data_IF_682647549911
#
_entry.id   IF_682647549911
#
_cell.length_a   1.000
_cell.length_b   1.000
_cell.length_c   1.000
_cell.angle_alpha   90.00
_cell.angle_beta   90.00
_cell.angle_gamma   90.00
#
_symmetry.space_group_name_H-M   'P 1'
#
loop_
_entity.id
_entity.type
_entity.pdbx_description
1 polymer ?
#
# COMPACT_ATOMS: atom_id res chain seq x y z
N UNK A 1 19.47 19.40 30.29
CA UNK A 1 19.15 18.41 29.87
C UNK A 1 17.84 17.66 30.31
N UNK A 2 16.53 18.38 29.79
CA UNK A 2 15.63 18.20 30.90
C UNK A 2 14.94 16.63 31.55
N UNK A 3 15.30 16.31 32.42
CA UNK A 3 14.41 15.47 33.32
C UNK A 3 13.18 14.95 32.97
N UNK A 4 12.04 15.67 32.23
CA UNK A 4 11.11 15.60 32.01
C UNK A 4 10.73 15.04 30.63
N UNK A 5 11.37 14.49 29.54
CA UNK A 5 11.19 14.43 28.07
C UNK A 5 11.08 12.52 28.24
N UNK A 6 11.32 12.32 28.99
CA UNK A 6 11.71 10.64 28.85
C UNK A 6 10.57 9.72 29.53
N UNK A 7 9.68 9.92 30.39
CA UNK A 7 8.50 9.82 30.67
C UNK A 7 7.11 9.53 29.99
N UNK A 8 7.49 9.85 29.03
CA UNK A 8 6.42 10.30 27.70
C UNK A 8 6.51 9.39 26.73
N UNK A 9 7.73 8.87 26.64
CA UNK A 9 8.12 8.03 25.18
C UNK A 9 6.73 6.75 25.01
N UNK A 10 7.51 6.24 26.32
CA UNK A 10 6.59 4.74 26.35
C UNK A 10 4.94 5.05 25.83
N UNK A 11 4.33 6.16 26.98
CA UNK A 11 2.58 6.11 26.78
C UNK A 11 2.52 6.20 25.01
N UNK A 12 3.52 7.70 24.55
CA UNK A 12 3.20 7.60 23.32
C UNK A 12 3.63 6.57 22.05
N UNK A 13 4.71 5.70 22.22
CA UNK A 13 5.10 4.10 21.80
C UNK A 13 3.80 3.33 21.42
N UNK A 14 3.12 3.22 22.63
CA UNK A 14 1.88 2.44 23.00
C UNK A 14 0.84 2.77 22.44
N UNK A 15 0.49 4.31 22.25
CA UNK A 15 -0.82 4.88 21.65
C UNK A 15 -0.97 4.62 20.21
N UNK A 16 0.69 5.29 19.33
CA UNK A 16 1.13 4.49 18.07
C UNK A 16 0.52 3.76 17.85
N UNK A 17 1.27 2.66 18.34
CA UNK A 17 0.97 0.96 18.46
C UNK A 17 -0.70 0.54 18.41
N UNK A 18 -1.51 1.22 19.18
CA UNK A 18 -2.85 1.06 19.28
C UNK A 18 -3.61 1.67 17.97
N UNK A 19 -2.95 3.07 16.91
CA UNK A 19 -3.09 3.41 15.86
C UNK A 19 -3.25 2.64 15.30
N UNK A 20 -1.57 1.62 14.93
CA UNK A 20 -1.31 0.73 13.75
C UNK A 20 -1.84 -0.46 14.07
N UNK A 21 -2.40 -0.37 14.88
CA UNK A 21 -2.86 -2.31 15.38
C UNK A 21 -4.24 -1.99 14.41
N UNK A 22 -5.06 -1.02 14.78
CA UNK A 22 -6.01 -0.40 14.40
C UNK A 22 -6.34 -0.35 12.35
N UNK A 23 -5.04 0.04 11.89
CA UNK A 23 -4.93 0.56 10.85
C UNK A 23 -4.66 -1.03 9.94
N UNK A 24 -4.14 -1.36 10.64
CA UNK A 24 -3.44 -3.03 9.97
C UNK A 24 -4.37 -3.86 10.19
N UNK A 25 -5.58 -3.87 11.00
CA UNK A 25 -6.90 -4.64 11.38
C UNK A 25 -8.10 -4.23 9.86
N UNK A 26 -7.76 -2.98 9.75
CA UNK A 26 -8.69 -2.68 8.34
C UNK A 26 -7.53 -3.12 7.01
N UNK A 27 -6.62 -2.76 7.39
CA UNK A 27 -5.79 -3.18 5.84
C UNK A 27 -5.87 -4.97 5.90
N UNK A 28 -5.87 -5.44 6.67
CA UNK A 28 -6.13 -6.92 6.46
C UNK A 28 -7.95 -7.29 5.99
N UNK A 29 -8.95 -6.51 6.74
CA UNK A 29 -10.49 -6.59 5.84
C UNK A 29 -10.38 -6.23 4.63
N UNK A 30 -9.65 -5.26 4.23
CA UNK A 30 -9.30 -4.83 2.27
C UNK A 30 -9.20 -5.81 1.66
N UNK A 31 -7.91 -6.21 1.98
CA UNK A 31 -7.32 -7.46 1.28
C UNK A 31 -8.45 -8.47 1.35
N UNK A 32 -9.19 -9.27 2.51
CA UNK A 32 -9.96 -10.02 2.67
C UNK A 32 -11.54 -10.11 1.56
N UNK A 33 -11.44 -8.37 1.04
CA UNK A 33 -13.06 -8.19 0.40
C UNK A 33 -12.51 -7.86 -0.97
N UNK A 34 -11.29 -8.63 -1.76
CA UNK A 34 -11.07 -7.92 -2.75
C UNK A 34 -11.50 -7.73 -3.74
N UNK A 35 -13.17 -7.64 -4.12
CA UNK A 35 -14.01 -7.27 -5.19
C UNK A 35 -14.83 -6.19 -4.82
N UNK A 36 -15.00 -5.88 -3.83
CA UNK A 36 -15.89 -4.92 -2.89
C UNK A 36 -15.27 -3.50 -2.45
N UNK A 37 -13.53 -3.99 -2.14
CA UNK A 37 -13.06 -2.58 -1.63
C UNK A 37 -12.19 -2.16 -2.65
N UNK A 38 -12.18 -0.94 -2.48
CA UNK A 38 -11.76 0.01 -3.33
C UNK A 38 -10.04 -0.10 -3.53
N UNK A 39 -9.75 -0.58 -4.84
CA UNK A 39 -7.93 -0.32 -5.12
C UNK A 39 -7.08 0.63 -4.63
N UNK A 40 -7.86 1.96 -4.61
CA UNK A 40 -7.41 3.04 -3.94
C UNK A 40 -6.99 2.85 -2.64
N UNK A 41 -7.89 3.09 -1.89
CA UNK A 41 -8.25 2.48 -0.38
C UNK A 41 -6.98 1.27 0.14
N UNK A 42 -6.99 0.37 -0.34
CA UNK A 42 -6.06 -0.47 -0.34
C UNK A 42 -4.79 -0.34 -0.41
N UNK A 43 -4.40 0.75 -1.63
CA UNK A 43 -2.92 1.24 -1.28
C UNK A 43 -3.11 2.51 -0.85
N UNK A 44 -3.76 3.06 -0.35
CA UNK A 44 -3.68 4.21 0.73
C UNK A 44 -3.32 3.77 1.96
N UNK A 45 -4.08 2.95 2.49
CA UNK A 45 -4.13 1.85 3.72
C UNK A 45 -2.59 1.70 3.80
N UNK A 46 -2.30 1.09 3.12
CA UNK A 46 -0.96 0.42 2.61
C UNK A 46 0.15 1.48 2.80
N UNK A 47 -0.22 2.36 2.60
CA UNK A 47 1.20 3.40 2.26
C UNK A 47 1.06 4.11 3.95
N UNK A 48 -0.20 4.07 4.06
CA UNK A 48 0.20 4.47 5.74
C UNK A 48 0.17 3.95 6.86
N UNK A 49 -0.13 2.52 6.40
CA UNK A 49 0.82 1.59 7.17
C UNK A 49 2.46 1.88 7.57
N UNK A 50 2.51 1.87 6.37
CA UNK A 50 4.13 1.67 6.41
C UNK A 50 5.02 3.08 6.70
N UNK A 51 3.89 4.30 6.31
CA UNK A 51 4.90 5.55 7.50
C UNK A 51 4.37 5.59 8.63
N UNK A 52 3.39 5.17 9.00
CA UNK A 52 3.27 4.89 10.92
C UNK A 52 4.60 3.91 11.28
N UNK A 53 4.26 2.68 10.64
CA UNK A 53 5.38 1.64 11.04
C UNK A 53 6.33 2.36 11.41
N UNK A 54 7.43 3.06 10.05
CA UNK A 54 8.09 4.20 10.15
C UNK A 54 8.51 4.94 11.02
N UNK A 55 7.74 5.52 11.34
CA UNK A 55 7.79 6.54 12.85
C UNK A 55 7.61 5.62 13.84
N UNK A 56 7.28 4.64 14.34
CA UNK A 56 7.23 3.88 15.39
C UNK A 56 8.58 3.42 15.61
N UNK A 57 9.44 3.16 14.32
CA UNK A 57 10.67 2.34 14.66
C UNK A 57 11.56 3.07 15.43
N UNK A 58 11.39 4.72 14.71
CA UNK A 58 12.27 6.17 15.25
C UNK A 58 12.16 6.23 16.84
N UNK A 59 10.88 6.41 16.86
CA UNK A 59 10.79 6.20 18.12
C UNK A 59 11.15 5.12 19.04
N UNK A 60 11.50 3.81 18.85
CA UNK A 60 12.02 2.80 19.17
C UNK A 60 13.49 3.13 19.64
N UNK A 61 14.48 3.66 18.35
CA UNK A 61 15.75 3.95 18.40
C UNK A 61 15.84 4.48 19.70
N UNK A 62 15.43 5.55 18.92
CA UNK A 62 15.19 6.48 21.09
C UNK A 62 15.31 6.02 21.68
N UNK A 63 14.21 5.12 21.98
CA UNK A 63 13.90 4.53 23.77
C UNK A 63 15.14 3.60 23.94
N UNK A 64 15.46 2.34 22.95
CA UNK A 64 16.46 1.60 23.24
C UNK A 64 17.91 2.64 23.39
N UNK A 65 18.16 3.74 23.00
CA UNK A 65 19.27 4.77 23.59
C UNK A 65 18.76 4.83 24.94
N UNK A 66 18.11 5.60 25.12
CA UNK A 66 17.53 5.77 26.51
C UNK A 66 17.84 4.95 27.59
N UNK A 67 17.05 3.62 27.06
CA UNK A 67 17.69 2.36 28.33
C UNK A 67 18.82 2.19 28.76
N UNK A 68 19.57 2.22 27.34
CA UNK A 68 21.03 2.23 27.14
C UNK A 68 21.75 2.83 28.20
N UNK A 69 21.61 4.60 28.08
CA UNK A 69 22.11 5.35 28.70
C UNK A 69 21.59 5.18 30.55
N UNK A 70 20.02 4.73 30.71
CA UNK A 70 19.52 4.28 32.09
C UNK A 70 20.54 3.11 32.14
N UNK A 71 20.90 1.73 31.64
CA UNK A 71 21.72 0.74 32.04
C UNK A 71 23.22 1.54 32.44
N UNK A 72 23.68 2.49 31.79
CA UNK A 72 24.94 2.14 32.59
C UNK A 72 24.86 3.49 33.86
N UNK A 73 24.09 3.78 33.95
CA UNK A 73 24.06 4.74 35.28
C UNK A 73 22.64 4.59 36.23
N UNK A 74 22.33 3.59 37.04
CA UNK A 74 21.16 3.36 37.11
C UNK A 74 20.70 4.25 38.65
N UNK A 75 21.62 4.52 39.82
CA UNK A 75 21.72 4.76 40.74
C UNK A 75 21.64 6.21 40.26
N UNK A 76 21.48 6.98 39.09
CA UNK A 76 21.31 8.22 38.88
C UNK A 76 20.24 8.48 38.95
N UNK A 77 19.46 7.98 37.98
CA UNK A 77 17.56 7.60 37.83
C UNK A 77 17.11 6.53 38.57
N UNK A 78 17.58 6.56 39.73
CA UNK A 78 17.14 5.84 40.53
C UNK A 78 16.03 4.29 40.13
N UNK A 79 15.98 3.79 39.26
CA UNK A 79 15.83 2.86 38.19
C UNK A 79 15.78 1.45 39.33
N UNK A 80 14.75 0.02 39.28
CA UNK A 80 15.40 -1.02 39.74
C UNK A 80 15.69 -1.78 38.55
N UNK A 81 16.45 -2.89 38.91
CA UNK A 81 16.97 -4.02 37.70
C UNK A 81 15.30 -4.26 37.33
N UNK A 82 14.01 -4.68 38.09
CA UNK A 82 12.97 -5.25 37.26
C UNK A 82 12.26 -3.79 36.39
N UNK A 83 12.53 -2.85 36.65
CA UNK A 83 11.69 -1.77 35.90
C UNK A 83 12.41 -1.50 34.49
N UNK A 84 14.14 -1.54 34.95
CA UNK A 84 14.92 -1.51 33.35
C UNK A 84 14.55 -2.74 32.74
N UNK A 85 14.35 -4.16 33.35
CA UNK A 85 14.12 -5.29 32.24
C UNK A 85 13.04 -5.24 32.02
N UNK A 86 11.93 -4.22 32.46
CA UNK A 86 10.41 -4.17 31.64
C UNK A 86 10.51 -3.22 30.82
N UNK A 87 11.66 -2.04 30.81
CA UNK A 87 11.71 -1.06 29.65
C UNK A 87 12.45 -2.17 28.10
N UNK A 88 13.14 -2.82 28.74
CA UNK A 88 14.08 -3.75 27.63
C UNK A 88 12.80 -4.49 26.70
N UNK A 89 12.04 -5.61 28.05
CA UNK A 89 11.01 -6.27 27.41
C UNK A 89 9.89 -5.38 26.67
N UNK A 90 9.47 -4.11 27.02
CA UNK A 90 8.76 -3.21 26.16
C UNK A 90 9.15 -3.08 24.66
N UNK A 91 10.60 -2.55 24.36
CA UNK A 91 11.23 -2.16 23.35
C UNK A 91 11.38 -3.49 22.18
N UNK A 92 11.83 -4.68 23.20
CA UNK A 92 11.84 -5.78 22.18
C UNK A 92 10.32 -6.55 21.58
N UNK A 93 9.81 -6.71 22.54
CA UNK A 93 7.95 -7.19 21.86
C UNK A 93 7.45 -5.65 21.53
N UNK A 94 7.52 -4.64 20.83
CA UNK A 94 7.52 -3.48 20.33
C UNK A 94 8.21 -4.01 18.93
N UNK A 95 9.60 -4.03 19.31
CA UNK A 95 10.14 -4.41 17.91
C UNK A 95 9.75 -5.47 17.43
N UNK A 96 9.52 -6.88 17.61
CA UNK A 96 8.83 -7.48 17.33
C UNK A 96 7.67 -7.39 16.31
N UNK A 97 6.65 -7.15 17.29
CA UNK A 97 5.25 -6.69 16.61
C UNK A 97 5.49 -6.23 14.96
N UNK A 98 6.15 -4.95 15.54
CA UNK A 98 6.49 -3.94 14.10
C UNK A 98 7.21 -5.02 13.15
N UNK A 99 8.03 -5.32 13.13
CA UNK A 99 8.63 -6.34 12.00
C UNK A 99 7.20 -7.21 11.33
N UNK A 100 6.86 -7.98 12.62
CA UNK A 100 5.78 -8.77 11.98
C UNK A 100 4.59 -8.59 10.86
N UNK A 101 4.36 -6.93 11.50
CA UNK A 101 3.27 -6.20 10.67
C UNK A 101 4.03 -6.04 9.13
N UNK A 102 5.13 -5.45 9.18
CA UNK A 102 6.38 -4.54 7.83
C UNK A 102 6.10 -6.21 7.14
N UNK A 103 6.51 -7.73 7.44
CA UNK A 103 6.37 -8.69 6.79
C UNK A 103 5.73 -9.41 6.10
N UNK A 104 4.55 -8.83 6.54
CA UNK A 104 2.93 -9.23 6.35
C UNK A 104 2.47 -8.57 4.98
N UNK A 105 3.10 -6.62 5.51
CA UNK A 105 2.28 -6.03 4.57
C UNK A 105 3.60 -6.09 3.02
N UNK A 106 4.73 -6.40 3.46
CA UNK A 106 5.98 -6.55 2.34
C UNK A 106 5.34 -8.07 1.98
N UNK A 107 4.55 -9.13 2.03
CA UNK A 107 4.79 -10.70 1.71
C UNK A 107 3.72 -10.02 1.28
N UNK A 108 3.01 -10.23 -0.10
CA UNK A 108 1.91 -9.68 -0.91
C UNK A 108 1.33 -11.10 -1.03
N UNK A 109 0.77 -12.03 -0.47
CA UNK A 109 0.27 -13.44 -0.60
C UNK A 109 -0.73 -13.09 -1.18
N UNK A 110 -1.65 -12.16 -0.87
CA UNK A 110 -2.99 -11.76 -1.76
C UNK A 110 -2.93 -11.92 -3.55
N UNK A 111 -1.67 -10.51 -3.38
CA UNK A 111 -1.86 -10.38 -4.85
C UNK A 111 -1.53 -11.27 -5.74
N UNK A 112 -0.83 -12.63 -5.12
CA UNK A 112 0.10 -13.91 -6.17
C UNK A 112 -1.74 -14.68 -5.94
N UNK A 113 -2.57 -14.53 -5.41
CA UNK A 113 -3.93 -15.62 -4.81
C UNK A 113 -4.91 -15.04 -5.82
N UNK A 114 -4.82 -13.62 -5.94
CA UNK A 114 -5.61 -13.00 -6.84
C UNK A 114 -5.46 -12.35 -8.24
N UNK A 115 -4.24 -12.71 -8.81
CA UNK A 115 -3.31 -12.76 -9.67
C UNK A 115 -3.34 -14.72 -10.22
N UNK A 116 -3.47 -15.57 -9.28
CA UNK A 116 -3.87 -16.73 -9.51
C UNK A 116 -5.08 -17.27 -9.95
N UNK A 117 -6.19 -17.00 -8.96
CA UNK A 117 -7.26 -16.65 -9.39
C UNK A 117 -7.91 -16.48 -10.49
N UNK A 118 -7.36 -15.19 -10.84
CA UNK A 118 -8.14 -14.16 -11.66
C UNK A 118 -7.25 -15.20 -13.21
N UNK A 119 -6.34 -15.52 -12.88
CA UNK A 119 -5.44 -16.17 -14.30
C UNK A 119 -6.35 -18.10 -14.15
N UNK A 120 -6.67 -18.25 -13.13
CA UNK A 120 -7.70 -19.90 -13.40
C UNK A 120 -9.03 -19.27 -13.90
N UNK A 121 -9.49 -18.04 -13.34
CA UNK A 121 -10.97 -18.07 -14.00
C UNK A 121 -10.76 -17.75 -15.44
N UNK A 122 -9.49 -17.30 -15.90
CA UNK A 122 -9.45 -16.93 -17.53
C UNK A 122 -8.92 -18.21 -18.05
N UNK A 123 -8.61 -19.15 -17.07
CA UNK A 123 -7.86 -20.27 -17.63
C UNK A 123 -9.49 -21.51 -17.99
N UNK A 124 -10.20 -21.52 -17.18
CA UNK A 124 -11.65 -22.43 -16.70
C UNK A 124 -12.85 -21.82 -17.94
N UNK A 125 -12.67 -20.41 -18.45
CA UNK A 125 -13.41 -20.35 -19.49
C UNK A 125 -13.29 -20.65 -20.99
N UNK A 126 -12.24 -22.01 -20.78
CA UNK A 126 -11.70 -22.59 -22.10
C UNK A 126 -11.95 -24.05 -22.65
N UNK A 127 -12.75 -24.53 -20.90
CA UNK A 127 -13.11 -25.96 -20.86
C UNK A 127 -14.62 -26.40 -20.72
N UNK A 128 -15.77 -26.14 -21.01
CA UNK A 128 -16.82 -26.16 -21.10
C UNK A 128 -18.07 -25.49 -21.23
N UNK A 129 -18.46 -25.31 -22.15
CA UNK A 129 -19.95 -24.14 -22.31
C UNK A 129 -19.47 -23.08 -23.66
N UNK A 130 -20.74 -22.89 -23.91
CA UNK A 130 -20.70 -22.32 -25.90
C UNK A 130 -20.22 -21.39 -26.00
N UNK A 131 -19.64 -21.08 -27.34
CA UNK A 131 -18.97 -20.47 -27.75
C UNK A 131 -18.79 -18.73 -27.36
N UNK A 132 -17.58 -18.33 -27.09
CA UNK A 132 -16.78 -17.23 -27.33
C UNK A 132 -17.05 -15.66 -26.16
N UNK A 133 -15.85 -15.37 -25.51
CA UNK A 133 -15.63 -14.13 -25.11
C UNK A 133 -15.09 -12.79 -26.38
N UNK A 134 -14.57 -14.47 -27.17
CA UNK A 134 -13.65 -14.05 -28.47
C UNK A 134 -14.03 -12.60 -29.33
N UNK A 135 -15.67 -12.64 -30.14
CA UNK A 135 -16.39 -12.07 -30.35
C UNK A 135 -16.25 -10.32 -29.90
N UNK A 136 -16.20 -10.34 -28.48
CA UNK A 136 -16.96 -8.96 -28.15
C UNK A 136 -15.46 -7.75 -28.03
N UNK A 137 -13.92 -9.09 -27.99
CA UNK A 137 -12.91 -8.37 -28.15
C UNK A 137 -12.62 -8.14 -29.68
N UNK A 138 -13.15 -8.94 -30.60
CA UNK A 138 -13.05 -8.53 -32.16
C UNK A 138 -13.50 -7.51 -32.53
N UNK A 139 -14.94 -7.40 -32.04
CA UNK A 139 -16.18 -6.41 -32.20
C UNK A 139 -15.59 -4.84 -31.71
N UNK A 140 -14.64 -4.62 -30.43
CA UNK A 140 -14.29 -3.75 -29.89
C UNK A 140 -13.28 -3.11 -30.95
N UNK A 141 -12.05 -4.31 -31.14
CA UNK A 141 -11.12 -3.72 -31.74
C UNK A 141 -11.71 -3.46 -33.65
N UNK A 142 -12.48 -3.95 -34.09
CA UNK A 142 -13.35 -3.11 -35.11
C UNK A 142 -13.71 -2.00 -35.34
N UNK A 143 -14.65 -1.75 -33.92
CA UNK A 143 -14.52 -0.68 -33.85
C UNK A 143 -13.96 0.78 -33.32
N UNK A 144 -12.62 0.33 -32.66
CA UNK A 144 -12.03 0.71 -32.69
C UNK A 144 -11.18 0.99 -34.24
N UNK A 145 -10.88 0.58 -34.38
CA UNK A 145 -10.52 0.57 -36.16
C UNK A 145 -11.19 0.95 -37.34
N UNK A 146 -12.28 1.07 -36.97
CA UNK A 146 -13.48 2.08 -37.78
C UNK A 146 -13.43 3.56 -37.49
N UNK A 147 -13.20 3.29 -35.82
CA UNK A 147 -13.07 4.83 -35.62
C UNK A 147 -12.12 5.61 -35.94
N UNK A 148 -10.60 4.90 -35.77
CA UNK A 148 -9.58 5.36 -36.35
C UNK A 148 -9.67 5.66 -38.18
N UNK A 149 -10.10 4.84 -38.50
CA UNK A 149 -10.31 5.01 -40.17
C UNK A 149 -10.90 5.96 -40.21
N UNK A 150 -12.07 6.70 -40.04
CA UNK A 150 -13.20 7.81 -40.13
C UNK A 150 -12.43 9.13 -39.27
N UNK A 151 -11.82 9.08 -38.47
CA UNK A 151 -10.40 10.19 -38.02
C UNK A 151 -10.15 10.39 -38.99
N UNK A 152 -9.03 9.34 -39.40
CA UNK A 152 -7.83 10.06 -40.22
C UNK A 152 -8.41 10.64 -41.72
N UNK A 153 -9.51 9.59 -42.30
CA UNK A 153 -9.90 10.09 -43.25
C UNK A 153 -11.14 11.73 -43.56
N UNK A 154 -11.53 12.09 -42.49
CA UNK A 154 -11.92 13.33 -42.14
C UNK A 154 -11.11 14.19 -41.89
N UNK A 155 -9.82 14.02 -41.33
CA UNK A 155 -8.64 14.67 -41.04
C UNK A 155 -8.12 15.55 -42.50
N UNK A 156 -7.93 13.96 -43.64
CA UNK A 156 -7.42 14.20 -44.43
C UNK A 156 -8.23 15.07 -45.47
N UNK A 157 -9.56 14.61 -45.38
CA UNK A 157 -10.48 15.46 -46.20
C UNK A 157 -10.58 17.08 -45.90
N UNK A 158 -10.52 17.23 -45.21
CA UNK A 158 -10.46 18.75 -43.95
C UNK A 158 -9.21 19.33 -44.78
N UNK A 159 -8.02 18.30 -44.74
CA UNK A 159 -6.94 19.22 -45.06
C UNK A 159 -6.46 19.46 -46.82
N UNK A 160 -7.50 18.52 -47.48
CA UNK A 160 -7.48 18.57 -49.11
C UNK A 160 -8.54 19.73 -49.06
N UNK A 161 -9.74 19.64 -48.32
CA UNK A 161 -10.63 20.97 -48.67
C UNK A 161 -9.73 22.57 -48.31
N UNK A 162 -8.74 22.48 -47.35
CA UNK A 162 -8.67 23.80 -46.98
C UNK A 162 -7.62 24.08 -47.77
N UNK A 163 -6.20 23.03 -48.62
CA UNK A 163 -5.71 23.06 -49.86
C UNK A 163 -6.54 23.69 -50.61
N UNK A 164 -7.28 23.57 -51.11
CA UNK A 164 -8.51 23.57 -52.29
C UNK A 164 -9.19 25.05 -52.00
N UNK A 165 -9.58 25.88 -50.75
CA UNK A 165 -9.87 26.97 -50.73
C UNK A 165 -8.74 27.61 -50.57
N UNK A 166 -7.36 27.15 -50.54
CA UNK A 166 -6.24 28.12 -50.22
C UNK A 166 -5.98 28.00 -51.49
N UNK A 167 -5.49 27.65 -52.41
CA UNK A 167 -5.58 27.14 -54.03
C UNK A 167 -6.31 27.95 -54.72
N UNK A 168 -7.97 28.50 -53.94
CA UNK A 168 -9.02 29.20 -54.84
C UNK A 168 -8.80 30.86 -54.16
N UNK A 169 -8.16 31.12 -53.59
CA UNK A 169 -7.77 32.00 -52.70
C UNK A 169 -5.99 32.98 -53.50
N UNK A 170 -6.10 32.27 -54.51
CA UNK A 170 -4.64 33.45 -55.18
C UNK A 170 -5.25 33.10 -57.05
#
# INVERSE_FOLDING_TARGET
MDEYSDEHQKPEVQKALGVVRNLFNRWRELQENGVMSSREELEYTTNELRNSLRSIEWDLEDLEETVGIVEKNPRKFKISEYDLQERRNFVEKTKSTVRDMKSQISSPGNRQREEANARQILMTSSSNGPKAPQDKYKRLDEEMEQANQRFINDTQQQQKVSLFVMIQLF
#
